data_IF_415396399198
#
_entry.id   IF_415396399198
#
_cell.length_a   1.000
_cell.length_b   1.000
_cell.length_c   1.000
_cell.angle_alpha   90.00
_cell.angle_beta   90.00
_cell.angle_gamma   90.00
#
_symmetry.space_group_name_H-M   'P 1'
#
loop_
_entity.id
_entity.type
_entity.pdbx_description
1 polymer ?
#
# COMPACT_ATOMS: atom_id res chain seq x y z
N UNK A 1 22.72 15.22 42.52
CA UNK A 1 21.37 14.14 42.68
C UNK A 1 19.88 14.28 41.74
N UNK A 2 20.03 14.68 40.53
CA UNK A 2 19.07 15.35 39.99
C UNK A 2 18.91 15.00 38.31
N UNK A 3 19.79 13.71 38.15
CA UNK A 3 19.56 13.51 36.46
C UNK A 3 18.18 12.55 36.15
N UNK A 4 18.33 11.93 37.21
CA UNK A 4 17.34 10.53 36.48
C UNK A 4 15.79 10.41 36.19
N UNK A 5 14.94 11.74 36.23
CA UNK A 5 13.83 11.99 36.20
C UNK A 5 13.63 12.33 34.88
N UNK A 6 14.04 12.83 34.05
CA UNK A 6 13.93 12.96 32.67
C UNK A 6 13.89 11.98 31.37
N UNK A 7 14.40 11.34 32.20
CA UNK A 7 14.52 10.00 31.18
C UNK A 7 13.85 8.51 31.43
N UNK A 8 13.43 8.09 32.75
CA UNK A 8 12.57 7.80 33.34
C UNK A 8 10.65 8.10 32.45
N UNK A 9 11.12 9.58 32.74
CA UNK A 9 9.61 10.37 31.94
C UNK A 9 9.71 9.73 30.12
N UNK A 10 10.79 10.27 29.80
CA UNK A 10 11.48 10.32 27.92
C UNK A 10 10.85 8.85 27.47
N UNK A 11 11.52 7.56 28.78
CA UNK A 11 11.21 6.02 28.11
C UNK A 11 9.41 5.66 28.46
N UNK A 12 9.17 6.55 29.42
CA UNK A 12 7.31 6.22 29.43
C UNK A 12 6.94 6.81 28.39
N UNK A 13 7.34 8.04 28.28
CA UNK A 13 6.42 8.29 27.15
C UNK A 13 6.67 7.66 25.62
N UNK A 14 7.92 7.45 25.20
CA UNK A 14 8.67 5.99 24.04
C UNK A 14 7.16 5.05 24.55
N UNK A 15 7.25 4.38 25.75
CA UNK A 15 6.44 3.07 25.80
C UNK A 15 4.74 3.82 25.39
N UNK A 16 4.23 4.99 25.68
CA UNK A 16 3.15 5.04 25.10
C UNK A 16 2.69 5.37 23.93
N UNK A 17 4.05 6.26 23.23
CA UNK A 17 4.19 6.45 21.73
C UNK A 17 4.15 5.13 21.09
N UNK A 18 4.16 4.29 21.23
CA UNK A 18 3.74 2.75 20.74
C UNK A 18 2.18 2.91 20.06
N UNK A 19 1.37 2.81 20.66
CA UNK A 19 0.15 3.23 20.72
C UNK A 19 -0.39 4.23 19.80
N UNK A 20 0.12 5.07 19.49
CA UNK A 20 -0.39 6.42 18.88
C UNK A 20 0.21 6.37 17.94
N UNK A 21 -0.75 5.97 16.95
CA UNK A 21 -0.45 6.32 15.31
C UNK A 21 0.18 7.34 14.48
N UNK A 22 1.12 6.77 14.19
CA UNK A 22 2.17 8.37 13.53
C UNK A 22 3.14 8.43 13.99
N UNK A 23 3.60 7.74 15.59
CA UNK A 23 4.64 7.84 16.92
C UNK A 23 5.69 7.93 16.02
N UNK A 24 6.96 8.80 16.71
CA UNK A 24 8.44 7.77 16.52
C UNK A 24 8.69 6.42 16.63
N UNK A 25 7.57 5.43 17.81
CA UNK A 25 7.72 4.55 18.12
C UNK A 25 6.99 3.44 16.85
N UNK A 26 5.83 3.68 16.97
CA UNK A 26 5.29 3.02 15.60
C UNK A 26 6.05 3.05 14.48
N UNK A 27 6.57 4.70 13.88
CA UNK A 27 6.70 4.43 12.81
C UNK A 27 8.35 3.35 13.28
N UNK A 28 8.76 2.94 14.34
CA UNK A 28 10.07 2.43 14.50
C UNK A 28 9.23 0.70 14.14
N UNK A 29 8.17 0.36 14.53
CA UNK A 29 7.75 -1.10 14.83
C UNK A 29 7.44 -0.95 13.40
N UNK A 30 6.63 -0.34 13.18
CA UNK A 30 6.35 -0.21 10.94
C UNK A 30 7.46 -0.73 10.09
N UNK A 31 8.72 0.16 10.26
CA UNK A 31 10.09 -0.58 9.56
C UNK A 31 10.82 -2.10 10.18
N UNK A 32 10.43 -2.61 11.29
CA UNK A 32 10.63 -3.76 11.75
C UNK A 32 9.20 -4.84 10.97
N UNK A 33 8.37 -4.97 10.88
CA UNK A 33 7.51 -5.64 10.20
C UNK A 33 7.89 -5.28 8.96
N UNK A 34 7.82 -4.15 8.50
CA UNK A 34 8.55 -4.08 6.29
C UNK A 34 9.67 -5.13 6.11
N UNK A 35 10.76 -5.12 7.17
CA UNK A 35 11.70 -5.56 6.99
C UNK A 35 12.17 -7.28 7.40
N UNK A 36 10.93 -7.50 8.22
CA UNK A 36 10.60 -9.18 8.49
C UNK A 36 9.69 -9.78 7.37
N UNK A 37 8.89 -8.27 6.61
CA UNK A 37 8.24 -8.79 5.31
C UNK A 37 9.21 -8.81 3.90
N UNK A 38 9.59 -8.14 4.19
CA UNK A 38 11.24 -8.09 3.21
C UNK A 38 11.51 -9.66 2.93
N UNK A 39 12.43 -9.95 4.32
CA UNK A 39 13.13 -10.87 4.84
C UNK A 39 12.07 -11.91 4.06
N UNK A 40 11.22 -12.44 4.23
CA UNK A 40 9.72 -13.65 4.05
C UNK A 40 9.38 -13.69 2.57
N UNK A 41 9.44 -12.28 1.83
CA UNK A 41 8.56 -12.40 0.42
C UNK A 41 9.60 -11.75 -0.47
N UNK A 42 11.04 -11.30 0.31
CA UNK A 42 11.99 -10.48 -0.48
C UNK A 42 11.36 -9.41 -1.47
N UNK A 43 12.04 -8.80 -2.37
CA UNK A 43 11.98 -7.40 -2.49
C UNK A 43 10.88 -6.98 -2.90
N UNK A 44 10.03 -5.71 -2.78
CA UNK A 44 8.69 -5.43 -3.41
C UNK A 44 8.75 -5.42 -4.67
N UNK A 45 7.82 -5.61 -5.80
CA UNK A 45 8.05 -5.09 -6.62
C UNK A 45 7.11 -3.37 -7.16
N UNK A 46 5.96 -3.05 -6.16
CA UNK A 46 5.49 -1.93 -6.73
C UNK A 46 5.64 -1.23 -5.01
N UNK A 47 6.03 0.20 -4.93
CA UNK A 47 5.60 1.14 -4.26
C UNK A 47 4.55 1.80 -5.06
N UNK A 48 3.25 2.04 -4.06
CA UNK A 48 2.21 2.89 -4.33
C UNK A 48 1.29 3.88 -2.94
N UNK A 49 1.20 4.77 -3.57
CA UNK A 49 0.40 5.84 -2.77
C UNK A 49 -1.05 6.00 -2.96
N UNK A 50 -2.22 5.38 -1.94
CA UNK A 50 -3.37 5.89 -2.45
C UNK A 50 -4.15 7.07 -1.23
N UNK A 51 -4.61 8.10 -1.92
CA UNK A 51 -5.05 9.23 -1.30
C UNK A 51 -6.53 8.83 -0.85
N UNK A 52 -7.40 8.63 0.17
CA UNK A 52 -8.44 8.76 0.06
C UNK A 52 -9.64 9.41 -0.95
N UNK A 53 -8.92 11.02 -0.65
CA UNK A 53 -9.83 11.69 -1.90
C UNK A 53 -9.77 11.07 -3.49
N UNK A 54 -9.27 10.55 -3.98
CA UNK A 54 -8.71 9.35 -4.84
C UNK A 54 -10.30 8.39 -4.93
N UNK A 55 -10.76 7.98 -4.05
CA UNK A 55 -11.34 6.88 -4.02
C UNK A 55 -12.82 7.02 -3.94
N UNK A 56 -13.43 8.66 -4.24
CA UNK A 56 -14.04 9.41 -4.76
C UNK A 56 -13.84 9.70 -6.18
N UNK A 57 -12.89 9.33 -6.68
CA UNK A 57 -12.98 10.28 -8.38
C UNK A 57 -13.15 8.70 -9.49
N UNK A 58 -14.75 9.49 -10.01
CA UNK A 58 -14.93 8.79 -11.44
C UNK A 58 -13.73 7.87 -12.40
N UNK A 59 -12.44 8.31 -12.45
CA UNK A 59 -11.81 7.87 -13.36
C UNK A 59 -11.00 6.98 -12.57
N UNK A 60 -10.61 7.52 -10.78
CA UNK A 60 -9.73 5.74 -10.21
C UNK A 60 -11.05 4.85 -10.50
N UNK A 61 -11.77 4.98 -10.00
CA UNK A 61 -13.24 3.81 -10.14
C UNK A 61 -13.10 3.23 -11.51
N UNK A 62 -13.11 3.51 -12.55
CA UNK A 62 -13.22 3.33 -13.95
C UNK A 62 -11.52 2.06 -13.97
N UNK A 63 -10.44 2.94 -13.69
CA UNK A 63 -9.37 1.98 -13.82
C UNK A 63 -9.45 0.92 -12.92
N UNK A 64 -9.86 0.90 -12.25
CA UNK A 64 -10.10 -0.53 -10.90
C UNK A 64 -10.96 -1.22 -11.86
N UNK A 65 -11.51 -1.20 -13.01
CA UNK A 65 -12.76 -1.98 -13.51
C UNK A 65 -14.00 -1.87 -12.83
N UNK A 66 -14.39 -1.31 -12.20
CA UNK A 66 -15.80 -0.60 -11.79
C UNK A 66 -16.57 -0.44 -13.17
N UNK A 67 -17.75 -0.76 -13.76
CA UNK A 67 -18.74 -0.80 -14.23
C UNK A 67 -19.16 0.61 -13.88
N UNK A 68 -18.47 1.98 -14.28
CA UNK A 68 -19.02 3.07 -14.27
C UNK A 68 -19.89 3.81 -15.39
N UNK A 69 -20.90 4.42 -15.56
CA UNK A 69 -21.30 5.03 -16.58
C UNK A 69 -20.62 6.20 -16.58
N UNK A 70 -19.86 6.96 -16.91
CA UNK A 70 -19.36 7.93 -16.68
C UNK A 70 -20.07 8.99 -17.29
N UNK A 71 -21.14 9.00 -17.80
CA UNK A 71 -22.48 10.16 -18.63
C UNK A 71 -23.13 10.32 -17.47
N UNK A 72 -23.54 9.24 -16.67
CA UNK A 72 -24.62 9.50 -15.39
C UNK A 72 -24.70 9.35 -14.45
N UNK A 73 -23.29 10.07 -14.15
CA UNK A 73 -22.25 9.63 -12.30
C UNK A 73 -23.66 10.16 -11.30
N UNK A 74 -24.44 9.69 -10.24
CA UNK A 74 -25.16 9.80 -9.21
C UNK A 74 -24.07 9.60 -7.60
N UNK A 75 -23.62 10.16 -7.00
CA UNK A 75 -23.62 9.87 -5.68
C UNK A 75 -24.15 8.71 -5.05
N UNK A 76 -25.11 8.35 -5.47
CA UNK A 76 -25.28 6.55 -4.98
C UNK A 76 -24.72 5.35 -5.61
N UNK A 77 -24.72 5.69 -6.48
CA UNK A 77 -23.74 4.63 -7.37
C UNK A 77 -22.32 4.57 -7.46
N UNK A 78 -21.95 5.62 -6.34
CA UNK A 78 -20.60 5.73 -6.12
C UNK A 78 -20.26 4.20 -4.88
N UNK A 79 -18.94 3.25 -5.37
CA UNK A 79 -18.86 2.16 -4.36
C UNK A 79 -18.06 2.93 -3.22
N UNK A 80 -18.20 2.26 -2.53
CA UNK A 80 -17.41 2.64 -0.40
C UNK A 80 -15.95 2.42 -1.29
N UNK A 81 -15.17 2.93 -0.51
CA UNK A 81 -13.81 3.31 -0.33
C UNK A 81 -13.78 2.15 -0.39
N UNK A 82 -13.63 1.30 0.69
CA UNK A 82 -12.72 -0.17 0.90
C UNK A 82 -13.10 -0.87 -0.30
N UNK A 83 -14.57 -0.89 -1.06
CA UNK A 83 -14.96 -1.94 -2.25
C UNK A 83 -13.98 -1.80 -2.78
N UNK A 84 -14.03 -0.34 -3.48
CA UNK A 84 -12.72 0.11 -4.67
C UNK A 84 -11.07 0.00 -4.33
N UNK A 85 -10.55 -0.09 -2.95
CA UNK A 85 -9.35 -0.33 -2.93
C UNK A 85 -9.35 -1.88 -3.05
N UNK A 86 -10.02 -2.59 -2.88
CA UNK A 86 -9.94 -4.23 -2.97
C UNK A 86 -10.01 -4.60 -4.75
N UNK A 87 -10.92 -3.70 -5.18
CA UNK A 87 -11.08 -3.83 -6.35
C UNK A 87 -9.37 -3.29 -7.42
N UNK A 88 -8.94 -2.34 -6.88
CA UNK A 88 -7.59 -2.06 -7.45
C UNK A 88 -6.61 -2.90 -7.07
N UNK A 89 -6.45 -3.18 -6.02
CA UNK A 89 -5.27 -4.16 -5.27
C UNK A 89 -5.79 -5.20 -5.57
N UNK A 90 -7.40 -6.03 -6.13
CA UNK A 90 -7.87 -7.07 -6.31
C UNK A 90 -7.67 -7.95 -5.18
N UNK A 91 -7.43 -7.53 -3.98
CA UNK A 91 -6.92 -8.48 -2.39
C UNK A 91 -8.06 -7.94 -1.70
N UNK A 92 -8.76 -9.17 -1.04
CA UNK A 92 -9.25 -9.18 -0.20
C UNK A 92 -8.81 -9.64 1.23
N UNK A 93 -9.00 -7.90 2.06
CA UNK A 93 -8.24 -8.03 2.98
C UNK A 93 -8.90 -8.69 4.38
N UNK A 94 -10.36 -9.50 4.28
CA UNK A 94 -10.97 -9.84 5.18
C UNK A 94 -10.48 -11.68 4.87
N UNK A 95 -10.21 -12.31 4.20
CA UNK A 95 -9.65 -13.21 3.89
C UNK A 95 -8.31 -13.15 3.94
N UNK A 96 -7.70 -12.03 3.56
CA UNK A 96 -5.75 -12.46 3.45
C UNK A 96 -5.71 -13.54 1.86
N UNK A 97 -6.08 -12.86 0.66
CA UNK A 97 -6.17 -13.82 -0.36
C UNK A 97 -6.29 -12.77 -1.64
N UNK A 98 -5.63 -13.10 -2.62
CA UNK A 98 -6.44 -12.16 -4.09
C UNK A 98 -7.12 -13.13 -4.44
N UNK A 99 -7.76 -12.14 -5.09
CA UNK A 99 -9.44 -12.80 -6.32
C UNK A 99 -8.61 -13.37 -7.53
N UNK A 100 -9.25 -15.07 -7.59
CA UNK A 100 -9.36 -15.34 -8.67
C UNK A 100 -9.36 -14.73 -10.27
N UNK A 101 -7.74 -14.15 -11.07
CA UNK A 101 -7.41 -13.27 -11.93
C UNK A 101 -7.20 -12.88 -11.74
N UNK A 102 -6.51 -12.44 -10.81
CA UNK A 102 -5.69 -10.96 -10.23
C UNK A 102 -6.46 -9.49 -10.57
N UNK A 103 -5.84 -8.36 -9.92
CA UNK A 103 -6.39 -7.03 -10.20
C UNK A 103 -5.86 -6.09 -11.09
N UNK A 104 -6.01 -4.95 -11.47
CA UNK A 104 -5.21 -4.11 -12.85
C UNK A 104 -3.52 -4.95 -12.35
N UNK A 105 -2.97 -4.62 -11.05
CA UNK A 105 -1.56 -5.09 -10.77
C UNK A 105 -1.58 -6.38 -10.99
N UNK A 106 -2.13 -6.97 -11.44
CA UNK A 106 -1.62 -8.75 -11.30
C UNK A 106 -2.20 -9.62 -10.39
N UNK A 107 -2.14 -10.74 -10.38
CA UNK A 107 -1.87 -11.43 -8.71
C UNK A 107 -1.33 -11.01 -7.81
N UNK A 108 -1.63 -10.60 -6.26
CA UNK A 108 -1.09 -10.33 -5.40
C UNK A 108 -0.57 -11.41 -4.52
N UNK A 109 0.48 -11.42 -4.18
CA UNK A 109 1.31 -12.54 -3.28
C UNK A 109 1.04 -12.24 -1.92
N UNK A 110 1.77 -10.94 -1.63
CA UNK A 110 1.66 -10.57 -0.30
C UNK A 110 1.45 -8.87 -0.71
N UNK A 111 0.91 -8.01 0.88
CA UNK A 111 1.07 -6.70 0.74
C UNK A 111 1.53 -5.99 2.10
N UNK A 112 2.23 -5.00 2.29
CA UNK A 112 2.57 -4.36 3.35
C UNK A 112 2.17 -2.93 3.41
N UNK A 113 0.90 -2.09 3.94
CA UNK A 113 0.39 -1.07 3.93
C UNK A 113 0.62 -0.25 5.31
N UNK A 114 0.56 0.92 5.07
CA UNK A 114 0.62 1.76 6.49
C UNK A 114 -0.20 3.35 5.97
N UNK A 115 -0.74 3.80 7.26
CA UNK A 115 -1.76 5.03 6.95
C UNK A 115 -0.47 5.99 7.22
N UNK A 116 -0.77 7.47 6.74
CA UNK A 116 0.32 8.48 6.80
C UNK A 116 -0.69 9.97 7.16
N UNK A 117 -0.35 10.67 7.79
CA UNK A 117 -1.15 12.10 7.80
C UNK A 117 -0.06 12.93 6.56
N UNK A 118 -1.02 13.70 5.66
CA UNK A 118 0.00 14.12 4.43
C UNK A 118 0.19 15.42 5.03
N UNK A 119 0.69 15.68 6.33
CA UNK A 119 0.69 16.99 6.82
C UNK A 119 -0.17 18.54 6.10
N UNK A 120 -1.86 17.68 5.71
CA UNK A 120 -2.78 18.73 5.18
C UNK A 120 -3.75 18.07 5.69
N UNK A 121 -4.17 17.15 6.96
CA UNK A 121 -5.34 16.54 7.28
C UNK A 121 -5.56 15.78 6.78
N UNK A 122 -5.38 15.65 5.84
CA UNK A 122 -5.74 13.84 4.58
C UNK A 122 -4.91 12.79 4.89
N UNK A 123 -5.39 11.70 5.17
CA UNK A 123 -4.52 10.31 5.70
C UNK A 123 -4.51 9.96 4.22
N UNK A 124 -2.80 9.52 3.78
CA UNK A 124 -2.95 8.44 2.59
C UNK A 124 -2.23 7.21 3.02
N UNK A 125 -2.43 6.19 2.11
CA UNK A 125 -2.37 4.92 2.52
C UNK A 125 -1.21 4.89 1.26
N UNK A 126 -0.04 4.51 1.86
CA UNK A 126 1.07 3.78 1.37
C UNK A 126 1.34 2.58 1.69
N UNK A 127 1.57 2.01 0.58
CA UNK A 127 1.67 0.20 -0.29
C UNK A 127 2.71 0.04 -0.47
N UNK A 128 3.22 -1.34 -0.41
CA UNK A 128 4.45 -2.25 -1.03
C UNK A 128 3.20 -3.45 -1.41
N UNK A 129 3.78 -3.87 -2.61
CA UNK A 129 3.19 -4.78 -3.05
C UNK A 129 3.93 -5.60 -4.06
N UNK A 130 3.77 -7.43 -3.64
CA UNK A 130 4.59 -8.30 -4.03
C UNK A 130 3.80 -9.23 -4.93
N UNK A 131 3.87 -8.88 -6.33
CA UNK A 131 3.04 -9.68 -6.91
C UNK A 131 3.15 -11.37 -7.25
N UNK A 132 2.43 -12.06 -7.14
CA UNK A 132 2.50 -13.19 -8.11
C UNK A 132 3.38 -13.81 -9.34
N UNK A 133 4.26 -14.25 -9.53
CA UNK A 133 5.23 -14.76 -10.44
C UNK A 133 5.69 -13.42 -10.85
N UNK A 134 6.25 -13.03 -10.07
CA UNK A 134 7.30 -11.42 -11.25
C UNK A 134 8.54 -12.08 -10.85
N UNK A 135 9.40 -11.52 -11.55
CA UNK A 135 10.23 -11.51 -12.38
C UNK A 135 10.92 -11.35 -11.30
N UNK A 136 12.54 -11.68 -11.06
CA UNK A 136 13.76 -11.21 -10.06
C UNK A 136 14.57 -10.29 -11.00
N UNK A 137 14.70 -9.66 -9.76
CA UNK A 137 15.35 -7.59 -10.75
C UNK A 137 16.47 -7.87 -11.65
N UNK A 138 16.99 -8.67 -11.84
CA UNK A 138 17.82 -9.29 -12.25
C UNK A 138 17.29 -9.81 -13.98
N UNK A 139 16.56 -10.39 -13.68
CA UNK A 139 15.33 -11.17 -14.91
C UNK A 139 14.66 -9.80 -15.60
N UNK A 140 13.86 -9.22 -14.81
CA UNK A 140 13.70 -7.53 -15.50
C UNK A 140 14.27 -6.84 -15.93
N UNK A 141 15.73 -6.58 -15.45
CA UNK A 141 16.69 -5.87 -16.48
C UNK A 141 17.27 -6.71 -17.36
N UNK A 142 17.19 -8.02 -17.99
CA UNK A 142 17.77 -8.71 -18.80
C UNK A 142 16.54 -8.29 -19.84
N UNK A 143 15.23 -8.57 -19.59
CA UNK A 143 13.93 -8.61 -20.16
C UNK A 143 13.87 -6.86 -20.84
N UNK A 144 14.40 -5.54 -19.84
CA UNK A 144 14.64 -4.69 -20.14
C UNK A 144 15.52 -4.32 -21.20
N UNK A 145 16.48 -5.19 -21.15
CA UNK A 145 17.72 -4.46 -22.00
C UNK A 145 17.67 -5.27 -23.36
N UNK A 146 16.59 -6.42 -23.49
CA UNK A 146 16.54 -7.49 -24.75
C UNK A 146 15.35 -6.96 -25.08
N UNK A 147 14.83 -6.07 -24.63
CA UNK A 147 13.31 -5.51 -25.22
C UNK A 147 13.72 -4.10 -26.10
N UNK A 148 15.00 -3.08 -25.42
CA UNK A 148 15.11 -2.08 -26.12
C UNK A 148 15.98 -2.62 -27.32
N UNK A 149 16.36 -4.24 -27.80
CA UNK A 149 16.99 -4.41 -28.69
C UNK A 149 15.10 -4.99 -29.86
N UNK A 150 14.37 -5.53 -29.25
CA UNK A 150 12.85 -5.57 -29.92
C UNK A 150 12.11 -4.74 -30.32
N UNK A 151 11.98 -3.89 -31.32
CA UNK A 151 11.39 -2.89 -31.52
C UNK A 151 10.01 -3.90 -32.03
N UNK A 152 8.84 -3.80 -30.80
CA UNK A 152 7.38 -3.80 -30.77
C UNK A 152 6.46 -3.64 -30.25
N UNK A 153 5.87 -2.11 -30.86
CA UNK A 153 4.62 -1.76 -30.35
C UNK A 153 3.88 -2.71 -30.72
#
# INVERSE_FOLDING_TARGET
MLMAHPYALLKQLKTISGSVMGSNQSRANYRVELHAQIFFAGLPNIFITINPCDLHHPLAMKFAGVDLDIDNLTAELMPKSHELLSKLINYNINKHESYPGGGILGEIEAYYGTVEESGRGALHLHMLLWLANSKHPHELRELILDGVSSKHF
#
